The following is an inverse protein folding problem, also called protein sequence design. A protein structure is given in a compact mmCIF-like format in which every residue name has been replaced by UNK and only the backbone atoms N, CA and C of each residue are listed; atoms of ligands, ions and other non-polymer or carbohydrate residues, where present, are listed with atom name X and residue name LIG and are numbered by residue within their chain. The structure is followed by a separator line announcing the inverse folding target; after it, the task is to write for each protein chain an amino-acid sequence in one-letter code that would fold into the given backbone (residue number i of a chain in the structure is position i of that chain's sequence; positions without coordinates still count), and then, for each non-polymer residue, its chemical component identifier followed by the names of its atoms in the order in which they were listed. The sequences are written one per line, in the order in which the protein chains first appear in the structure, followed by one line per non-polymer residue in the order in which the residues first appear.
data_IF_430434068034
#
_entry.id   IF_430434068034
#
_cell.length_a   1.000
_cell.length_b   1.000
_cell.length_c   1.000
_cell.angle_alpha   90.00
_cell.angle_beta   90.00
_cell.angle_gamma   90.00
#
_symmetry.space_group_name_H-M   'P 1'
#
loop_
_entity.id
_entity.type
_entity.pdbx_description
1 polymer ?
#
# COMPACT_ATOMS: atom_id res chain seq x y z
N UNK A 1 -7.73 -12.06 -13.36
CA UNK A 1 -7.63 -11.95 -12.07
C UNK A 1 -5.95 -11.95 -12.27
N UNK A 2 -5.47 -11.26 -10.91
CA UNK A 2 -4.25 -11.41 -10.55
C UNK A 2 -4.04 -12.34 -9.45
N UNK A 3 -3.32 -13.68 -9.74
CA UNK A 3 -3.00 -14.19 -8.43
C UNK A 3 -2.07 -14.18 -7.86
N UNK A 4 -1.17 -13.56 -7.86
CA UNK A 4 0.43 -13.32 -7.51
C UNK A 4 0.66 -11.53 -7.27
N UNK A 5 1.18 -11.17 -6.16
CA UNK A 5 1.39 -9.45 -6.11
C UNK A 5 2.49 -9.36 -7.10
N UNK A 6 3.02 -10.19 -8.16
CA UNK A 6 3.88 -10.01 -8.86
C UNK A 6 3.14 -9.43 -10.15
N UNK A 7 1.87 -9.84 -9.93
CA UNK A 7 1.18 -10.23 -11.27
C UNK A 7 -0.02 -8.43 -11.19
N UNK A 8 0.36 -8.21 -10.09
CA UNK A 8 -0.04 -6.59 -9.64
C UNK A 8 1.05 -6.03 -10.10
N UNK A 9 2.35 -5.43 -9.42
CA UNK A 9 3.28 -4.92 -10.09
C UNK A 9 3.74 -4.79 -11.36
N UNK A 10 3.64 -6.23 -12.27
CA UNK A 10 3.88 -5.98 -13.88
C UNK A 10 2.54 -5.13 -14.56
N UNK A 11 1.25 -4.33 -13.93
CA UNK A 11 0.42 -4.43 -14.95
C UNK A 11 -0.33 -3.01 -14.01
N UNK A 12 -0.13 -2.67 -12.91
CA UNK A 12 -0.75 -1.79 -12.42
C UNK A 12 0.31 -0.05 -12.26
N UNK A 13 -0.01 0.94 -12.41
CA UNK A 13 0.94 2.14 -12.18
C UNK A 13 0.58 2.55 -10.91
N UNK A 14 -0.37 2.42 -10.15
CA UNK A 14 -0.62 2.08 -8.99
C UNK A 14 -1.48 1.58 -8.54
N UNK A 15 -0.53 1.22 -6.98
CA UNK A 15 -0.30 0.00 -6.71
C UNK A 15 -1.15 0.53 -4.64
N UNK A 16 -2.39 0.21 -4.30
CA UNK A 16 -2.90 -0.01 -2.79
C UNK A 16 -3.43 -0.91 -2.53
N UNK A 17 -2.28 -1.00 -1.09
CA UNK A 17 -2.47 -1.97 -0.06
C UNK A 17 -3.10 -1.22 0.77
N UNK A 18 -3.44 -2.59 1.36
CA UNK A 18 -4.15 -2.47 3.30
C UNK A 18 -4.09 -3.86 3.42
N UNK A 19 -3.77 -4.25 4.49
CA UNK A 19 -3.55 -5.54 4.79
C UNK A 19 -2.95 -5.22 6.62
N UNK A 20 -3.85 -6.50 7.22
CA UNK A 20 -3.78 -6.33 8.22
C UNK A 20 -3.06 -6.14 9.79
N UNK A 21 -1.82 -6.78 9.52
CA UNK A 21 -0.89 -6.07 10.14
C UNK A 21 0.79 -5.74 9.14
N UNK A 22 1.72 -5.04 10.48
CA UNK A 22 2.83 -4.78 9.98
C UNK A 22 3.70 -5.57 9.47
N UNK A 23 3.19 -7.12 9.30
CA UNK A 23 4.05 -7.92 9.17
C UNK A 23 3.70 -8.24 7.76
N UNK A 24 2.48 -8.65 7.55
CA UNK A 24 2.00 -8.18 6.01
C UNK A 24 2.50 -7.24 5.14
N UNK A 25 2.30 -5.91 5.61
CA UNK A 25 3.21 -4.53 5.14
C UNK A 25 4.21 -4.87 4.39
N UNK A 26 4.99 -5.18 5.38
CA UNK A 26 6.43 -5.47 5.06
C UNK A 26 6.66 -6.58 4.07
N UNK A 27 5.47 -7.85 4.10
CA UNK A 27 6.07 -8.67 3.29
C UNK A 27 5.84 -8.17 1.99
N UNK A 28 4.23 -7.46 1.69
CA UNK A 28 3.88 -7.12 0.05
C UNK A 28 4.77 -6.37 -0.06
N UNK A 29 6.05 -5.45 0.38
CA UNK A 29 6.81 -4.33 -0.34
C UNK A 29 8.05 -5.32 -0.91
N UNK A 30 8.47 -6.07 0.73
CA UNK A 30 9.84 -6.02 0.81
C UNK A 30 10.25 -7.92 1.51
N UNK A 31 9.67 -8.41 1.41
CA UNK A 31 8.94 -10.28 1.41
C UNK A 31 9.71 -10.92 0.21
N UNK A 32 9.64 -11.73 0.25
CA UNK A 32 9.49 -12.72 -0.88
C UNK A 32 8.60 -12.42 -2.29
N UNK A 33 9.12 -12.57 -3.41
CA UNK A 33 7.96 -12.49 -4.55
C UNK A 33 6.80 -11.17 -4.85
N UNK A 34 7.82 -10.31 -4.08
CA UNK A 34 7.05 -8.56 -3.46
C UNK A 34 6.86 -7.72 -4.54
N UNK A 35 6.56 -6.69 -4.23
CA UNK A 35 6.13 -5.61 -5.39
C UNK A 35 7.57 -5.02 -5.47
N UNK A 36 8.68 -5.13 -4.58
CA UNK A 36 9.72 -4.29 -4.85
C UNK A 36 10.40 -5.64 -5.54
N UNK A 37 10.83 -6.86 -5.41
CA UNK A 37 11.31 -7.32 -6.52
C UNK A 37 10.77 -7.35 -7.88
N UNK A 38 9.33 -7.24 -8.22
CA UNK A 38 8.83 -7.32 -9.25
C UNK A 38 9.55 -6.04 -9.72
N UNK A 39 8.98 -4.94 -8.97
CA UNK A 39 9.57 -3.26 -9.89
C UNK A 39 11.27 -3.90 -10.48
N UNK A 40 11.81 -4.05 -9.61
CA UNK A 40 13.26 -4.07 -10.08
C UNK A 40 13.18 -5.26 -11.56
N UNK A 41 12.69 -6.15 -11.73
CA UNK A 41 12.27 -6.20 -13.17
C UNK A 41 11.91 -5.49 -14.25
N UNK A 42 11.14 -4.15 -13.94
CA UNK A 42 10.47 -3.60 -14.99
C UNK A 42 11.61 -2.56 -15.45
N UNK A 43 10.95 -2.03 -16.30
CA UNK A 43 11.61 -0.99 -17.51
C UNK A 43 11.52 0.51 -16.68
N UNK A 44 12.90 0.87 -16.08
CA UNK A 44 13.03 2.02 -15.66
C UNK A 44 11.88 3.31 -15.48
N UNK A 45 11.43 3.70 -17.14
CA UNK A 45 10.27 4.19 -16.89
C UNK A 45 8.57 3.80 -16.35
N UNK A 46 8.51 2.70 -16.46
CA UNK A 46 7.47 1.94 -15.75
C UNK A 46 7.86 2.17 -14.43
N UNK A 47 8.97 1.86 -13.31
CA UNK A 47 8.93 1.99 -12.14
C UNK A 47 8.39 3.48 -11.85
N UNK A 48 9.46 4.02 -12.34
CA UNK A 48 9.26 6.02 -12.44
C UNK A 48 8.00 6.10 -11.98
N UNK A 49 6.71 5.62 -13.10
CA UNK A 49 5.32 6.15 -13.03
C UNK A 49 4.51 5.33 -12.07
N UNK A 50 5.23 4.06 -11.42
CA UNK A 50 4.90 3.32 -10.06
C UNK A 50 4.36 3.86 -9.05
N UNK A 51 2.95 4.37 -8.52
CA UNK A 51 3.32 4.84 -6.76
C UNK A 51 2.69 3.80 -5.99
N UNK A 52 3.53 3.34 -5.41
CA UNK A 52 3.02 2.47 -3.91
C UNK A 52 2.35 3.61 -2.63
N UNK A 53 0.68 3.02 -2.91
CA UNK A 53 0.29 3.59 -1.26
C UNK A 53 -0.24 2.35 -0.63
N UNK A 54 0.48 2.34 0.84
CA UNK A 54 -0.38 2.14 1.71
C UNK A 54 -1.19 2.43 2.35
N UNK A 55 -1.87 2.20 2.96
CA UNK A 55 -3.27 2.02 3.70
C UNK A 55 -3.67 1.32 5.14
N UNK A 56 -2.40 0.98 5.82
CA UNK A 56 -2.38 -0.11 6.54
C UNK A 56 -1.91 1.02 7.47
N UNK A 57 -2.10 0.37 8.93
CA UNK A 57 -1.72 0.73 10.21
C UNK A 57 -0.10 0.31 10.58
N UNK A 58 0.39 0.91 10.39
CA UNK A 58 1.90 0.74 10.72
C UNK A 58 2.78 1.40 11.70
N UNK A 59 3.78 0.73 12.10
CA UNK A 59 4.67 1.64 12.66
C UNK A 59 5.73 2.67 11.73
N UNK A 60 5.94 4.42 12.35
CA UNK A 60 6.78 4.66 11.27
C UNK A 60 7.79 4.45 10.96
N UNK A 61 8.88 3.73 11.81
CA UNK A 61 10.10 3.13 11.59
C UNK A 61 9.67 1.72 10.34
N UNK A 62 8.73 1.08 9.95
CA UNK A 62 8.60 0.14 8.90
C UNK A 62 8.06 1.12 7.56
N UNK A 63 7.01 1.59 7.45
CA UNK A 63 6.99 2.61 6.89
C UNK A 63 8.37 3.32 6.37
N UNK A 64 8.72 4.24 7.19
CA UNK A 64 10.41 4.88 6.63
C UNK A 64 10.89 3.51 6.00
N UNK A 65 11.59 2.46 6.21
CA UNK A 65 12.05 1.29 5.54
C UNK A 65 11.85 1.01 4.33
N UNK A 66 10.48 0.77 4.23
CA UNK A 66 9.95 0.38 2.83
C UNK A 66 10.28 1.37 1.91
N UNK A 67 9.52 2.57 2.43
CA UNK A 67 10.03 4.20 1.62
C UNK A 67 11.72 4.00 1.10
N UNK A 68 12.47 3.90 2.01
CA UNK A 68 13.96 3.70 1.77
C UNK A 68 14.42 2.66 0.95
N UNK A 69 13.84 1.36 0.56
CA UNK A 69 14.37 0.26 0.11
C UNK A 69 13.43 0.42 -1.33
N UNK A 70 12.29 0.99 -1.48
CA UNK A 70 11.34 1.19 -2.74
C UNK A 70 12.35 2.47 -3.56
N UNK A 71 12.47 3.54 -2.88
CA UNK A 71 12.99 4.88 -3.93
C UNK A 71 14.90 4.23 -4.22
N UNK A 72 15.38 3.19 -3.76
CA UNK A 72 16.47 2.22 -4.53
C UNK A 72 15.77 1.27 -5.76
N UNK A 73 14.68 1.67 -6.32
CA UNK A 73 14.29 1.16 -7.07
C UNK A 73 13.80 2.01 -8.29
N UNK A 74 13.16 3.81 -7.88
CA UNK A 74 13.19 4.52 -8.82
C UNK A 74 11.69 4.77 -8.80
N UNK A 75 10.86 3.94 -7.40
CA UNK A 75 9.75 4.11 -7.25
C UNK A 75 9.04 4.87 -6.13
N UNK A 76 8.04 5.56 -6.10
CA UNK A 76 7.63 6.28 -5.32
C UNK A 76 6.29 5.79 -4.44
N UNK A 77 6.43 5.83 -3.27
CA UNK A 77 5.88 5.26 -1.97
C UNK A 77 4.91 6.03 -1.02
N UNK A 78 4.09 5.81 -0.83
CA UNK A 78 3.24 7.08 0.21
C UNK A 78 2.34 6.33 0.92
N UNK A 79 2.92 6.24 2.84
CA UNK A 79 2.15 5.79 3.69
C UNK A 79 0.98 6.78 3.99
N UNK A 80 0.00 6.71 4.06
CA UNK A 80 -1.18 6.93 4.38
C UNK A 80 -2.49 6.27 5.06
N UNK A 81 -2.28 6.20 6.19
CA UNK A 81 -3.32 4.76 7.01
C UNK A 81 -4.54 5.91 7.32
N UNK A 82 -5.11 4.72 6.85
CA UNK A 82 -6.77 5.78 6.84
C UNK A 82 -7.74 5.15 8.68
N UNK A 83 -8.52 6.65 8.73
CA UNK A 83 -9.39 6.06 9.87
C UNK A 83 -10.71 6.03 9.70
N UNK A 84 -11.80 5.96 10.79
CA UNK A 84 -12.88 5.41 10.44
C UNK A 84 -13.41 4.09 10.67
N UNK A 85 -12.84 3.45 11.41
CA UNK A 85 -12.89 1.63 10.93
C UNK A 85 -14.58 1.74 11.15
N UNK A 86 -14.80 0.12 10.59
CA UNK A 86 -16.17 -0.08 11.08
C UNK A 86 -17.06 -0.53 11.81
N UNK A 87 -16.77 0.10 13.43
CA UNK A 87 -17.07 -0.17 14.87
C UNK A 87 -17.30 1.59 15.02
N UNK A 88 -17.00 2.49 14.51
CA UNK A 88 -17.23 3.89 14.74
C UNK A 88 -18.59 4.37 14.97
N UNK A 89 -19.29 4.97 15.43
CA UNK A 89 -20.10 5.86 15.86
C UNK A 89 -20.87 6.56 13.69
N UNK A 90 -19.70 6.81 13.28
CA UNK A 90 -19.67 7.42 12.19
C UNK A 90 -19.94 6.27 10.72
N UNK A 91 -19.13 5.21 11.26
CA UNK A 91 -19.75 4.12 9.89
C UNK A 91 -20.91 3.64 9.95
N UNK A 92 -21.41 4.02 11.60
CA UNK A 92 -23.05 3.85 11.57
C UNK A 92 -24.22 4.37 11.14
N UNK A 93 -23.50 5.73 11.34
CA UNK A 93 -23.93 6.86 10.77
C UNK A 93 -24.33 7.17 9.23
N UNK A 94 -23.17 6.67 8.21
CA UNK A 94 -23.18 7.11 7.67
C UNK A 94 -23.96 5.96 6.46
N UNK A 95 -24.30 4.57 6.77
CA UNK A 95 -24.86 3.57 6.78
C UNK A 95 -26.50 4.09 6.72
N UNK A 96 -26.82 5.13 7.54
CA UNK A 96 -28.14 5.55 7.88
C UNK A 96 -28.58 7.05 6.86
N UNK A 97 -27.51 7.49 6.44
CA UNK A 97 -27.22 8.55 5.16
C UNK A 97 -27.39 9.66 6.42
N UNK A 98 -27.02 9.40 7.59
CA UNK A 98 -26.79 10.80 8.98
C UNK A 98 -25.77 10.96 8.59
N UNK A 99 -25.43 12.79 8.18
CA UNK A 99 -24.19 13.85 8.51
C UNK A 99 -23.87 13.76 10.06
N UNK A 100 -22.70 13.11 10.33
CA UNK A 100 -21.85 13.71 11.31
C UNK A 100 -20.94 14.54 11.56
N UNK A 101 -20.86 15.64 12.12
CA UNK A 101 -20.22 16.27 12.46
C UNK A 101 -18.64 15.57 12.65
N UNK A 102 -17.05 16.51 12.49
CA UNK A 102 -16.34 16.40 13.34
C UNK A 102 -16.41 16.41 14.84
#
# INVERSE_FOLDING_TARGET
MCSFLYDIAKRASTIISMVPTRKHARHVYLGDNSVMSTLKELKEEQRSMTLCLDQSTMEQSVSQTVAQELRKTGTDFLDAPVSGGKDTPYSTAWAKGLQVEP
#
